data_IF_020854096806
#
_entry.id   IF_020854096806
#
_cell.length_a   1.000
_cell.length_b   1.000
_cell.length_c   1.000
_cell.angle_alpha   90.00
_cell.angle_beta   90.00
_cell.angle_gamma   90.00
#
_symmetry.space_group_name_H-M   'P 1'
#
loop_
_entity.id
_entity.type
_entity.pdbx_description
1 polymer ?
#
# COMPACT_ATOMS: atom_id res chain seq x y z
N UNK A 1 13.93 -24.67 4.74
CA UNK A 1 12.98 -23.84 3.86
C UNK A 1 14.01 -21.71 3.65
N UNK A 2 14.06 -21.62 5.50
CA UNK A 2 14.29 -20.09 5.91
C UNK A 2 15.79 -19.68 4.93
N UNK A 3 16.79 -21.12 4.65
CA UNK A 3 17.54 -20.32 3.98
C UNK A 3 17.39 -20.36 2.44
N UNK A 4 16.69 -20.34 2.08
CA UNK A 4 16.20 -19.97 0.61
C UNK A 4 16.97 -18.45 0.52
N UNK A 5 17.35 -17.93 -0.39
CA UNK A 5 17.95 -16.83 -0.60
C UNK A 5 16.67 -15.76 -0.92
N UNK A 6 15.88 -15.77 -1.27
CA UNK A 6 14.47 -14.96 -1.49
C UNK A 6 13.87 -14.59 -0.42
N UNK A 7 13.49 -15.71 0.27
CA UNK A 7 13.21 -15.84 2.60
C UNK A 7 14.38 -14.59 2.71
N UNK A 8 15.41 -15.08 3.01
CA UNK A 8 17.14 -14.45 3.71
C UNK A 8 16.82 -12.79 2.95
N UNK A 9 16.33 -12.35 1.88
CA UNK A 9 16.31 -11.17 1.16
C UNK A 9 15.47 -10.29 2.24
N UNK A 10 14.24 -10.80 2.79
CA UNK A 10 13.32 -10.46 2.88
C UNK A 10 13.28 -10.46 4.53
N UNK A 11 13.67 -11.38 5.34
CA UNK A 11 14.03 -11.06 6.52
C UNK A 11 15.29 -10.64 7.11
N UNK A 12 16.45 -10.55 6.71
CA UNK A 12 17.43 -9.22 7.29
C UNK A 12 16.94 -8.05 7.03
N UNK A 13 16.35 -7.64 5.99
CA UNK A 13 16.31 -6.21 6.10
C UNK A 13 14.57 -5.83 6.87
N UNK A 14 14.17 -7.10 7.40
CA UNK A 14 12.44 -7.18 7.83
C UNK A 14 13.50 -6.71 9.49
N UNK A 15 14.62 -7.62 9.81
CA UNK A 15 15.19 -7.66 11.21
C UNK A 15 15.77 -5.79 11.51
N UNK A 16 16.59 -5.69 10.23
CA UNK A 16 17.69 -4.41 10.67
C UNK A 16 16.10 -2.93 10.86
N UNK A 17 15.19 -3.39 10.20
CA UNK A 17 14.45 -2.54 10.26
C UNK A 17 13.36 -2.50 10.99
N UNK A 18 13.32 -3.73 12.04
CA UNK A 18 12.75 -3.66 13.16
C UNK A 18 13.19 -3.35 14.24
N UNK A 19 14.84 -3.24 14.47
CA UNK A 19 15.34 -2.51 15.14
C UNK A 19 15.64 -0.81 15.07
N UNK A 20 15.92 -0.69 13.93
CA UNK A 20 15.87 0.62 13.56
C UNK A 20 14.62 1.30 14.12
N UNK A 21 13.39 0.59 13.71
CA UNK A 21 12.02 1.60 14.38
C UNK A 21 11.85 1.41 15.80
N UNK A 22 12.36 0.34 16.41
CA UNK A 22 12.43 0.42 17.88
C UNK A 22 13.21 1.49 18.74
N UNK A 23 14.43 1.15 17.89
CA UNK A 23 14.70 2.49 18.60
C UNK A 23 14.21 3.84 18.26
N UNK A 24 13.97 4.28 17.25
CA UNK A 24 13.45 5.95 16.72
C UNK A 24 11.98 5.85 17.41
N UNK A 25 11.02 4.74 18.11
CA UNK A 25 9.92 4.80 18.75
C UNK A 25 10.33 5.01 20.58
N UNK A 26 11.52 4.46 20.69
CA UNK A 26 11.73 5.07 22.25
C UNK A 26 11.74 6.33 22.33
N UNK A 27 12.63 6.85 20.95
CA UNK A 27 13.17 8.46 21.02
C UNK A 27 11.62 9.28 20.66
N UNK A 28 10.57 8.53 20.06
CA UNK A 28 9.64 9.64 19.93
C UNK A 28 8.40 9.53 21.04
N UNK A 29 8.57 8.56 21.51
CA UNK A 29 8.23 8.88 23.40
C UNK A 29 8.24 10.44 23.91
N UNK A 30 9.60 10.18 24.05
CA UNK A 30 10.19 11.24 24.60
C UNK A 30 10.52 12.85 23.62
N UNK A 31 10.14 13.02 22.68
CA UNK A 31 10.09 13.78 22.11
C UNK A 31 8.62 14.22 22.10
N UNK A 32 7.49 13.49 21.84
CA UNK A 32 6.06 13.78 22.26
C UNK A 32 5.51 14.22 23.34
N UNK A 33 6.44 13.76 24.28
CA UNK A 33 6.27 14.18 26.10
C UNK A 33 6.77 14.90 26.51
N UNK A 34 8.05 15.74 25.71
CA UNK A 34 8.88 16.94 26.51
C UNK A 34 9.42 17.76 25.39
N UNK A 35 8.74 18.09 24.24
CA UNK A 35 9.26 18.88 23.08
C UNK A 35 8.39 20.19 22.91
N UNK A 36 9.12 21.26 22.87
CA UNK A 36 9.21 22.88 23.61
C UNK A 36 10.05 23.62 23.28
N UNK A 37 9.67 23.90 21.48
CA UNK A 37 10.22 24.92 20.73
C UNK A 37 10.89 26.42 21.21
N UNK A 38 9.78 26.65 22.27
CA UNK A 38 10.57 28.11 22.89
C UNK A 38 11.76 27.79 23.81
N UNK A 39 11.89 27.03 24.35
CA UNK A 39 13.26 26.39 25.63
C UNK A 39 14.05 26.42 24.74
N UNK A 40 15.33 27.05 25.11
CA UNK A 40 17.16 27.29 25.21
C UNK A 40 17.31 26.19 25.91
N UNK A 41 16.92 25.37 26.32
CA UNK A 41 17.63 23.87 27.67
C UNK A 41 18.23 22.76 26.95
N UNK A 42 19.18 22.34 27.97
CA UNK A 42 19.93 21.73 26.99
C UNK A 42 19.73 19.98 26.75
N UNK A 43 18.08 19.89 27.30
CA UNK A 43 16.40 18.62 26.85
C UNK A 43 16.58 19.04 25.71
N UNK A 44 15.87 20.27 25.11
CA UNK A 44 15.61 20.45 24.31
C UNK A 44 16.67 20.48 22.66
N UNK A 45 17.25 21.46 23.15
CA UNK A 45 18.74 21.39 22.09
C UNK A 45 19.37 19.71 21.94
N UNK A 46 19.04 19.02 23.26
CA UNK A 46 19.33 17.53 22.46
C UNK A 46 18.02 17.07 21.83
N UNK A 47 16.60 17.10 22.38
CA UNK A 47 15.84 16.57 21.35
C UNK A 47 15.99 16.62 19.97
N UNK A 48 16.05 17.94 19.62
CA UNK A 48 15.96 18.87 18.20
C UNK A 48 17.36 18.00 17.27
N UNK A 49 18.68 17.56 18.22
CA UNK A 49 19.73 16.51 17.19
C UNK A 49 19.21 15.61 17.18
N UNK A 50 18.71 15.04 18.39
CA UNK A 50 18.15 13.57 17.77
C UNK A 50 16.44 13.60 17.16
N UNK A 51 15.92 14.23 17.00
CA UNK A 51 15.09 14.61 15.93
C UNK A 51 15.47 14.40 14.06
N UNK A 52 16.53 14.44 13.90
CA UNK A 52 17.10 14.89 12.51
C UNK A 52 17.92 13.32 12.05
N UNK A 53 18.12 12.89 13.03
CA UNK A 53 18.75 11.27 12.95
C UNK A 53 17.40 10.66 13.08
N UNK A 54 16.87 10.75 13.68
CA UNK A 54 15.40 9.74 14.07
C UNK A 54 14.71 9.99 12.28
N UNK A 55 14.81 11.59 11.71
CA UNK A 55 13.85 11.63 10.60
C UNK A 55 14.39 10.69 9.50
N UNK A 56 16.39 10.55 9.72
CA UNK A 56 17.04 10.04 8.78
C UNK A 56 16.70 8.56 8.90
N UNK A 57 16.96 7.58 10.07
CA UNK A 57 16.35 6.83 9.83
C UNK A 57 15.32 6.22 9.43
N UNK A 58 14.18 6.71 9.87
CA UNK A 58 12.90 6.51 9.15
C UNK A 58 12.78 6.87 7.83
N UNK A 59 13.22 7.45 7.45
CA UNK A 59 13.52 7.68 6.03
C UNK A 59 13.93 6.77 5.56
N UNK A 60 14.80 6.12 5.48
CA UNK A 60 15.23 4.67 5.14
C UNK A 60 14.78 3.75 5.36
N UNK A 61 14.25 3.15 6.78
CA UNK A 61 13.38 2.36 7.29
C UNK A 61 11.80 1.90 6.52
N UNK A 62 11.43 3.53 6.55
CA UNK A 62 9.67 3.66 5.98
C UNK A 62 9.95 3.13 4.53
N UNK A 63 11.20 3.64 3.74
CA UNK A 63 11.12 3.36 2.32
C UNK A 63 11.57 2.05 1.92
N UNK A 64 12.12 1.39 2.79
CA UNK A 64 12.30 -0.47 2.94
C UNK A 64 11.15 -0.37 3.41
N UNK A 65 10.60 -0.25 4.06
CA UNK A 65 8.89 -1.11 4.09
C UNK A 65 8.01 -0.99 2.99
N UNK A 66 8.17 0.43 1.94
CA UNK A 66 7.48 0.55 0.74
C UNK A 66 7.74 -0.53 -0.10
N UNK A 67 8.97 -0.68 0.06
CA UNK A 67 9.80 -1.72 -0.94
C UNK A 67 9.34 -3.53 -0.48
N UNK A 68 9.29 -3.69 1.01
CA UNK A 68 9.14 -4.70 1.42
C UNK A 68 7.71 -5.70 0.55
N UNK A 69 6.48 -4.61 0.38
CA UNK A 69 5.79 -5.24 -0.12
C UNK A 69 5.55 -5.92 -0.95
N UNK A 70 6.70 -5.26 -2.15
CA UNK A 70 6.59 -5.99 -3.59
C UNK A 70 7.58 -7.16 -3.65
N UNK A 71 8.62 -7.17 -2.35
CA UNK A 71 9.60 -8.10 -2.62
C UNK A 71 8.84 -9.37 -1.64
N UNK A 72 8.15 -9.15 -1.06
CA UNK A 72 7.57 -10.09 -0.16
C UNK A 72 6.53 -10.92 -1.24
N UNK A 73 5.60 -10.25 -2.19
CA UNK A 73 4.64 -10.56 -2.86
C UNK A 73 5.25 -11.47 -3.67
N UNK A 74 6.56 -11.21 -4.33
CA UNK A 74 7.36 -11.64 -5.32
C UNK A 74 8.05 -12.82 -5.04
N UNK A 75 8.44 -12.98 -3.23
CA UNK A 75 9.33 -14.21 -2.70
C UNK A 75 7.69 -15.34 -2.34
N UNK A 76 6.30 -14.90 -2.04
CA UNK A 76 5.20 -15.46 -1.79
C UNK A 76 5.37 -16.41 -3.68
N UNK A 77 5.16 -15.67 -4.23
CA UNK A 77 4.99 -16.10 -5.54
C UNK A 77 5.93 -17.20 -6.19
N UNK A 78 7.35 -16.67 -5.99
CA UNK A 78 8.52 -17.68 -6.51
C UNK A 78 8.68 -18.94 -5.67
N UNK A 79 7.64 -19.12 -4.13
CA UNK A 79 7.69 -19.86 -3.39
C UNK A 79 6.82 -21.27 -3.87
N UNK A 80 6.40 -20.66 -4.56
CA UNK A 80 5.29 -21.82 -5.23
C UNK A 80 5.22 -23.27 -5.58
N UNK A 81 6.41 -22.97 -6.38
CA UNK A 81 7.31 -24.28 -7.28
C UNK A 81 7.78 -25.23 -5.74
N UNK A 82 8.12 -24.68 -4.87
CA UNK A 82 8.92 -25.59 -3.62
C UNK A 82 7.74 -26.09 -2.56
N UNK A 83 6.63 -25.58 -3.14
CA UNK A 83 4.85 -25.99 -2.05
C UNK A 83 4.01 -27.22 -2.73
N UNK A 84 3.64 -28.16 -2.46
CA UNK A 84 2.74 -29.29 -3.06
C UNK A 84 1.69 -28.42 -3.37
N UNK A 85 1.20 -28.56 -4.53
CA UNK A 85 -0.21 -27.67 -4.81
C UNK A 85 -0.25 -26.21 -4.63
N UNK A 86 0.97 -25.51 -4.73
CA UNK A 86 0.49 -23.87 -4.80
C UNK A 86 0.81 -23.89 -6.63
N UNK A 87 0.18 -23.06 -7.11
CA UNK A 87 0.15 -22.57 -8.58
C UNK A 87 0.91 -21.40 -8.32
N UNK A 88 0.33 -20.68 -7.83
CA UNK A 88 0.92 -18.89 -7.45
C UNK A 88 1.12 -18.30 -5.85
N UNK A 89 1.31 -17.14 -5.93
CA UNK A 89 1.26 -16.78 -4.62
C UNK A 89 -0.04 -16.67 -3.21
N UNK A 90 -0.77 -17.11 -4.05
CA UNK A 90 -2.05 -17.73 -3.15
C UNK A 90 -1.84 -19.04 -2.60
N UNK A 91 -1.14 -19.96 -3.19
CA UNK A 91 -0.77 -21.11 -2.51
C UNK A 91 0.13 -21.34 -1.47
N UNK A 92 0.85 -20.65 -2.05
CA UNK A 92 2.10 -20.19 -0.71
C UNK A 92 1.66 -18.97 0.48
N UNK A 93 0.80 -18.04 0.27
CA UNK A 93 0.36 -16.98 1.44
C UNK A 93 -1.08 -18.33 2.13
N UNK A 94 -1.14 -19.35 1.58
CA UNK A 94 -2.50 -20.05 2.62
C UNK A 94 -1.69 -21.44 3.05
N UNK A 95 0.00 -21.47 2.55
CA UNK A 95 0.81 -22.44 3.48
C UNK A 95 0.44 -23.04 4.95
N UNK A 96 0.00 -21.76 5.61
CA UNK A 96 0.28 -21.27 7.15
C UNK A 96 -0.98 -20.22 7.36
N UNK A 97 -1.78 -20.05 8.29
CA UNK A 97 -2.46 -19.17 8.86
C UNK A 97 -2.10 -17.58 8.44
N UNK A 98 -0.70 -17.80 8.68
CA UNK A 98 -0.01 -16.34 8.53
C UNK A 98 0.03 -14.91 7.39
N UNK A 99 -0.07 -16.16 6.45
CA UNK A 99 0.47 -15.82 4.69
C UNK A 99 -0.17 -14.42 4.70
N UNK A 100 -1.92 -14.53 4.61
CA UNK A 100 -2.45 -13.46 4.09
C UNK A 100 -2.51 -12.03 5.38
N UNK A 101 -2.74 -12.41 6.64
CA UNK A 101 -2.37 -11.29 7.76
C UNK A 101 -1.36 -10.20 7.03
N UNK A 102 0.26 -11.34 7.41
CA UNK A 102 1.25 -10.64 6.73
C UNK A 102 1.15 -9.60 5.82
N UNK A 103 0.17 -10.33 4.32
CA UNK A 103 0.18 -9.06 3.30
C UNK A 103 -0.71 -8.31 3.29
N UNK A 104 -1.55 -8.47 4.63
CA UNK A 104 -2.80 -7.42 4.65
C UNK A 104 -2.01 -6.18 5.71
N UNK A 105 -1.24 -6.36 6.94
CA UNK A 105 -0.38 -5.68 7.71
C UNK A 105 0.64 -4.91 6.14
N UNK A 106 1.26 -5.61 5.63
CA UNK A 106 1.97 -4.77 4.55
C UNK A 106 1.46 -4.04 3.80
N UNK A 107 -0.31 -4.17 3.44
CA UNK A 107 -0.55 -3.38 2.56
C UNK A 107 -1.06 -1.94 3.21
N UNK A 108 -1.56 -2.16 4.28
CA UNK A 108 -1.69 -0.80 5.49
C UNK A 108 -0.73 -0.45 5.34
N UNK A 109 0.85 -0.99 6.32
CA UNK A 109 1.82 -0.04 6.36
C UNK A 109 2.17 0.73 5.16
N UNK A 110 2.14 -0.21 3.80
CA UNK A 110 2.77 0.76 2.91
C UNK A 110 1.82 2.00 2.96
N UNK A 111 0.72 2.00 3.06
CA UNK A 111 -0.08 3.03 2.97
C UNK A 111 0.12 4.12 3.95
N UNK A 112 0.22 3.44 5.26
CA UNK A 112 0.83 4.66 6.75
C UNK A 112 2.25 5.15 6.41
N UNK A 113 3.04 4.54 5.60
CA UNK A 113 4.42 4.56 5.86
C UNK A 113 4.66 5.88 4.89
N UNK A 114 3.81 5.42 3.34
CA UNK A 114 4.16 6.18 2.33
C UNK A 114 3.51 7.99 2.41
N UNK A 115 2.16 7.92 3.47
CA UNK A 115 1.27 8.92 3.89
C UNK A 115 2.96 9.74 5.10
N UNK A 116 3.50 9.23 5.86
CA UNK A 116 4.43 9.79 7.06
C UNK A 116 5.75 10.05 6.20
N UNK A 117 6.32 9.50 5.17
CA UNK A 117 7.00 10.05 4.41
C UNK A 117 6.36 11.75 3.50
N UNK A 118 5.54 11.71 3.27
CA UNK A 118 4.81 13.03 2.83
C UNK A 118 4.62 13.87 3.56
N UNK A 119 4.25 13.88 5.05
CA UNK A 119 4.47 14.57 5.90
C UNK A 119 5.54 14.99 6.42
N UNK A 120 6.63 14.33 6.54
CA UNK A 120 8.10 14.32 6.78
C UNK A 120 8.62 15.17 6.10
N UNK A 121 8.51 14.85 4.85
CA UNK A 121 9.22 15.91 3.37
C UNK A 121 8.63 17.19 3.70
N UNK A 122 7.43 17.61 3.82
CA UNK A 122 6.74 18.81 4.25
C UNK A 122 7.18 19.56 5.63
N UNK A 123 7.22 18.47 6.69
CA UNK A 123 7.72 19.20 7.76
C UNK A 123 9.28 20.17 7.46
N UNK A 124 10.07 19.27 7.18
CA UNK A 124 11.33 19.42 6.52
C UNK A 124 11.43 20.66 5.51
N UNK A 125 11.00 21.25 5.24
CA UNK A 125 10.52 22.18 4.22
C UNK A 125 10.28 23.85 4.93
N UNK A 126 9.86 23.20 5.97
CA UNK A 126 9.17 24.59 7.13
C UNK A 126 10.24 24.87 8.02
N UNK A 127 10.91 25.76 8.16
CA UNK A 127 11.88 26.32 9.04
C UNK A 127 11.62 26.22 10.75
N UNK A 128 10.19 26.07 11.36
CA UNK A 128 9.93 26.53 12.38
C UNK A 128 9.11 24.94 12.97
N UNK A 129 9.66 23.82 11.84
CA UNK A 129 9.44 22.30 12.74
C UNK A 129 7.78 21.98 12.92
N UNK A 130 6.39 22.84 12.39
CA UNK A 130 5.33 22.92 13.37
C UNK A 130 4.44 21.26 12.97
N UNK A 131 5.24 20.43 11.98
CA UNK A 131 4.57 19.22 12.28
C UNK A 131 5.03 18.11 13.03
N UNK A 132 5.85 18.44 14.00
CA UNK A 132 7.14 17.69 14.51
C UNK A 132 6.05 16.66 16.10
N UNK A 133 5.16 17.17 16.50
CA UNK A 133 4.33 17.12 17.54
C UNK A 133 3.29 15.78 16.59
N UNK A 134 2.36 16.02 15.62
CA UNK A 134 1.85 14.96 15.22
C UNK A 134 2.41 14.21 14.37
N UNK A 135 3.63 14.54 13.08
CA UNK A 135 4.28 13.38 12.80
C UNK A 135 4.71 12.43 13.97
N UNK A 136 5.60 12.86 15.20
CA UNK A 136 5.92 11.52 16.05
C UNK A 136 4.63 11.17 16.40
N UNK A 137 3.83 11.42 16.74
CA UNK A 137 2.58 11.05 17.30
C UNK A 137 1.86 9.93 16.53
N UNK A 138 2.06 10.16 15.20
CA UNK A 138 1.34 9.12 14.08
C UNK A 138 2.32 8.16 13.86
N UNK A 139 3.99 8.22 14.23
CA UNK A 139 4.96 7.53 14.17
C UNK A 139 4.96 6.29 15.22
N UNK A 140 4.09 7.00 16.52
CA UNK A 140 4.09 6.14 17.26
C UNK A 140 2.74 4.75 17.05
N UNK A 141 2.02 5.04 16.12
CA UNK A 141 0.90 4.23 15.53
C UNK A 141 1.56 3.21 14.35
N UNK A 142 2.32 3.54 13.73
CA UNK A 142 2.90 2.66 12.35
C UNK A 142 4.03 2.00 13.04
N UNK A 143 4.93 2.37 13.86
CA UNK A 143 6.10 1.21 14.67
C UNK A 143 5.39 0.16 15.27
N UNK A 144 4.46 0.10 16.42
CA UNK A 144 4.06 -1.21 16.55
C UNK A 144 3.19 -2.08 15.70
N UNK A 145 2.44 -1.28 14.41
CA UNK A 145 2.00 -2.09 13.33
C UNK A 145 3.08 -2.56 12.14
N UNK A 146 4.74 -2.36 12.38
CA UNK A 146 5.64 -3.01 12.11
C UNK A 146 5.97 -3.67 12.59
N UNK A 147 6.33 -4.13 13.91
CA UNK A 147 6.58 -4.67 14.79
C UNK A 147 5.94 -6.10 14.63
N UNK A 148 4.44 -5.96 14.96
CA UNK A 148 3.74 -7.12 14.88
C UNK A 148 3.79 -7.39 13.41
N UNK A 149 3.84 -7.06 12.05
CA UNK A 149 4.05 -7.26 10.87
C UNK A 149 5.22 -8.13 10.96
N UNK A 150 6.61 -7.67 11.03
CA UNK A 150 7.77 -8.57 11.38
C UNK A 150 7.73 -9.94 12.11
N UNK A 151 6.95 -10.09 13.54
CA UNK A 151 6.99 -11.54 14.01
C UNK A 151 5.89 -11.81 13.34
N UNK A 152 4.72 -11.87 12.74
CA UNK A 152 4.30 -12.36 11.73
C UNK A 152 4.56 -12.78 10.45
N UNK A 153 5.86 -12.19 10.07
CA UNK A 153 6.67 -12.57 8.85
C UNK A 153 7.53 -13.82 9.20
N UNK A 154 8.08 -13.57 10.08
CA UNK A 154 9.22 -14.30 10.67
C UNK A 154 8.38 -15.82 11.33
N UNK A 155 7.42 -15.81 11.32
CA UNK A 155 6.43 -16.82 12.38
C UNK A 155 5.84 -17.88 10.67
N UNK A 156 5.68 -16.72 9.97
CA UNK A 156 5.12 -17.11 8.47
C UNK A 156 6.11 -18.03 7.73
N UNK A 157 7.27 -17.52 7.78
CA UNK A 157 8.19 -18.21 7.07
C UNK A 157 9.02 -19.38 7.97
N UNK A 158 8.96 -19.03 9.02
CA UNK A 158 9.50 -20.11 10.75
C UNK A 158 8.32 -21.79 10.08
N UNK A 159 7.18 -21.14 9.87
CA UNK A 159 6.13 -22.18 9.89
C UNK A 159 6.07 -22.55 8.47
N UNK A 160 6.64 -22.16 7.82
CA UNK A 160 6.52 -22.60 6.28
C UNK A 160 7.21 -24.38 5.99
N UNK A 161 6.15 -25.60 5.81
CA UNK A 161 6.44 -26.78 5.37
C UNK A 161 6.20 -26.94 4.05
N UNK A 162 7.33 -27.42 3.25
CA UNK A 162 6.86 -28.12 2.04
C UNK A 162 6.30 -29.33 1.60
N UNK A 163 5.56 -29.84 2.48
CA UNK A 163 4.81 -31.27 2.41
C UNK A 163 3.65 -30.81 2.85
N UNK A 164 2.91 -29.53 2.66
CA UNK A 164 1.45 -29.91 3.07
C UNK A 164 1.01 -29.67 1.35
N UNK A 165 -0.23 -29.77 1.51
CA UNK A 165 -0.88 -29.41 0.48
C UNK A 165 -1.73 -28.38 0.39
N UNK A 166 -1.01 -27.63 -0.40
CA UNK A 166 -1.84 -26.05 -0.30
C UNK A 166 -3.00 -25.42 -0.84
N UNK A 167 -3.89 -24.97 -0.65
CA UNK A 167 -5.08 -24.86 -1.51
C UNK A 167 -4.83 -24.32 -2.86
N UNK A 168 -5.11 -24.57 -4.26
CA UNK A 168 -5.31 -23.85 -5.31
C UNK A 168 -6.06 -22.28 -5.15
N UNK A 169 -5.47 -21.63 -6.10
CA UNK A 169 -6.19 -20.44 -6.47
C UNK A 169 -8.34 -20.60 -6.71
N UNK A 170 -8.16 -21.38 -7.78
CA UNK A 170 -9.21 -22.51 -8.11
C UNK A 170 -10.59 -22.37 -6.83
N UNK A 171 -10.11 -23.12 -5.75
CA UNK A 171 -10.79 -23.24 -4.48
C UNK A 171 -10.93 -22.00 -3.65
N UNK A 172 -9.98 -21.04 -4.09
CA UNK A 172 -10.59 -19.95 -3.18
C UNK A 172 -11.11 -19.19 -3.55
N UNK A 173 -11.36 -18.44 -4.88
CA UNK A 173 -12.44 -18.50 -5.74
C UNK A 173 -12.88 -18.75 -6.77
N UNK A 174 -13.65 -19.90 -6.44
CA UNK A 174 -14.75 -20.41 -7.27
C UNK A 174 -15.91 -19.96 -6.29
N UNK A 175 -16.80 -19.92 -7.13
CA UNK A 175 -18.24 -19.44 -6.87
C UNK A 175 -19.13 -20.44 -5.44
N UNK A 176 -18.20 -20.86 -5.11
CA UNK A 176 -19.01 -22.30 -3.93
C UNK A 176 -18.84 -22.30 -2.64
N UNK A 177 -18.07 -21.13 -2.23
CA UNK A 177 -17.59 -20.44 -1.11
C UNK A 177 -18.28 -19.38 -0.29
N UNK A 178 -18.58 -19.57 0.57
CA UNK A 178 -19.85 -18.79 1.21
C UNK A 178 -18.96 -17.79 2.14
N UNK A 179 -17.99 -16.72 1.55
CA UNK A 179 -17.11 -15.74 1.65
C UNK A 179 -17.26 -14.82 0.70
N UNK A 180 -17.17 -13.92 1.74
CA UNK A 180 -17.52 -12.33 1.05
C UNK A 180 -16.57 -12.05 -0.03
N UNK A 181 -15.34 -12.82 -0.70
CA UNK A 181 -14.86 -12.81 -1.68
C UNK A 181 -15.60 -13.30 -3.09
N UNK A 182 -16.32 -14.82 -3.06
CA UNK A 182 -17.35 -14.90 -3.47
C UNK A 182 -18.51 -14.43 -3.90
N UNK A 183 -19.16 -13.98 -3.00
CA UNK A 183 -20.17 -12.80 -3.33
C UNK A 183 -20.01 -11.33 -3.88
N UNK A 184 -18.94 -11.05 -3.68
CA UNK A 184 -18.37 -9.88 -4.54
C UNK A 184 -18.05 -10.56 -6.35
N UNK A 185 -17.30 -11.90 -6.33
CA UNK A 185 -16.78 -11.96 -7.73
C UNK A 185 -18.34 -12.93 -8.27
N UNK A 186 -19.36 -13.21 -7.59
CA UNK A 186 -21.13 -13.56 -8.50
C UNK A 186 -21.66 -12.36 -8.98
N UNK A 187 -21.12 -10.95 -8.59
CA UNK A 187 -21.91 -9.79 -9.03
C UNK A 187 -22.18 -9.67 -10.82
N UNK A 188 -23.13 -9.25 -11.29
CA UNK A 188 -22.91 -9.30 -12.25
C UNK A 188 -21.57 -7.75 -13.02
N UNK A 189 -21.23 -8.65 -13.95
CA UNK A 189 -19.67 -8.07 -14.59
C UNK A 189 -19.61 -6.83 -14.72
N UNK A 190 -21.22 -6.29 -15.44
CA UNK A 190 -21.62 -4.80 -15.94
C UNK A 190 -21.81 -4.13 -14.56
N UNK A 191 -22.36 -4.88 -13.64
CA UNK A 191 -22.89 -3.77 -12.00
C UNK A 191 -21.19 -3.49 -11.40
N UNK A 192 -19.97 -4.25 -11.67
CA UNK A 192 -18.38 -4.50 -10.90
C UNK A 192 -17.86 -3.13 -12.41
N UNK A 193 -17.92 -3.61 -13.20
CA UNK A 193 -17.34 -2.17 -14.48
C UNK A 193 -17.90 -0.87 -13.85
N UNK A 194 -19.06 -0.63 -13.56
CA UNK A 194 -19.87 0.36 -13.58
C UNK A 194 -19.47 0.74 -12.20
N UNK A 195 -19.18 -0.08 -10.78
CA UNK A 195 -18.73 0.67 -9.68
C UNK A 195 -17.35 1.29 -9.74
N UNK A 196 -16.76 0.06 -10.40
CA UNK A 196 -15.47 0.46 -10.81
C UNK A 196 -14.88 1.90 -11.52
N UNK A 197 -15.62 1.71 -12.96
CA UNK A 197 -15.23 2.90 -13.71
C UNK A 197 -16.30 4.49 -12.76
N UNK A 198 -16.95 4.10 -12.05
CA UNK A 198 -17.90 4.93 -11.35
C UNK A 198 -16.82 5.73 -10.21
N UNK A 199 -16.31 4.74 -9.59
CA UNK A 199 -14.94 5.37 -8.36
C UNK A 199 -14.12 6.02 -9.23
N UNK A 200 -13.53 5.88 -10.20
CA UNK A 200 -12.02 6.25 -11.29
C UNK A 200 -12.27 7.57 -11.48
N UNK A 201 -13.93 7.83 -12.17
CA UNK A 201 -13.87 9.07 -12.66
C UNK A 201 -14.43 10.27 -11.22
N UNK A 202 -15.17 9.68 -10.53
CA UNK A 202 -15.06 10.44 -9.30
C UNK A 202 -14.38 10.77 -8.77
N UNK A 203 -12.84 9.93 -8.71
CA UNK A 203 -11.81 10.16 -8.11
C UNK A 203 -10.93 11.17 -8.68
N UNK A 204 -11.24 11.19 -10.40
CA UNK A 204 -10.28 12.07 -11.46
C UNK A 204 -11.02 13.27 -11.47
N UNK A 205 -12.57 13.43 -11.54
CA UNK A 205 -12.90 14.44 -11.37
C UNK A 205 -13.09 15.24 -10.61
N UNK A 206 -12.59 14.80 -8.87
CA UNK A 206 -12.71 15.75 -7.81
C UNK A 206 -10.88 15.86 -7.68
N UNK A 207 -9.87 15.01 -8.40
CA UNK A 207 -8.98 15.39 -8.59
C UNK A 207 -8.54 16.79 -9.01
N UNK A 208 -9.08 16.85 -10.72
CA UNK A 208 -9.38 17.97 -11.49
C UNK A 208 -9.82 18.67 -10.85
N UNK A 209 -11.36 19.04 -10.40
CA UNK A 209 -11.83 20.05 -9.32
C UNK A 209 -10.93 20.71 -8.01
N UNK A 210 -9.77 20.07 -7.87
CA UNK A 210 -9.21 20.02 -6.96
C UNK A 210 -7.79 21.39 -7.22
N UNK A 211 -7.48 20.69 -8.54
CA UNK A 211 -6.17 21.86 -9.39
C UNK A 211 -6.50 22.58 -9.72
N UNK A 212 -7.85 22.81 -10.03
CA UNK A 212 -8.65 23.97 -11.15
C UNK A 212 -8.89 25.11 -9.86
N UNK A 213 -9.89 24.43 -8.85
CA UNK A 213 -10.33 25.21 -7.91
C UNK A 213 -9.28 25.43 -6.92
N UNK A 214 -8.65 24.96 -6.50
CA UNK A 214 -7.73 24.57 -5.13
C UNK A 214 -8.16 24.32 -4.19
N UNK A 215 -9.71 23.54 -4.05
CA UNK A 215 -10.36 23.17 -2.65
C UNK A 215 -10.89 21.71 -3.04
N UNK A 216 -10.84 21.14 -2.15
CA UNK A 216 -11.67 19.54 -2.28
C UNK A 216 -10.15 18.53 -1.94
N UNK A 217 -9.48 19.03 -1.57
CA UNK A 217 -8.38 18.06 -1.30
C UNK A 217 -8.54 16.95 0.05
N UNK A 218 -9.71 17.18 0.95
CA UNK A 218 -10.20 16.57 1.91
C UNK A 218 -10.87 15.14 0.70
N UNK A 219 -11.74 15.86 0.23
CA UNK A 219 -12.74 14.61 -0.44
C UNK A 219 -12.11 14.18 -1.51
N UNK A 220 -11.43 14.93 -2.25
CA UNK A 220 -9.98 13.87 -3.22
C UNK A 220 -9.43 12.69 -2.59
N UNK A 221 -8.74 12.74 -1.35
CA UNK A 221 -7.92 11.79 -0.66
C UNK A 221 -9.25 10.63 -0.51
N UNK A 222 -10.45 11.34 0.30
CA UNK A 222 -11.37 10.05 0.27
C UNK A 222 -11.30 9.08 -0.67
N UNK A 223 -11.71 9.72 -1.74
CA UNK A 223 -11.94 8.97 -3.05
C UNK A 223 -10.99 8.38 -3.51
N UNK A 224 -9.83 8.85 -3.49
CA UNK A 224 -8.55 8.42 -3.64
C UNK A 224 -8.27 7.33 -2.85
N UNK A 225 -9.00 6.60 -1.45
CA UNK A 225 -8.80 5.47 -0.59
C UNK A 225 -9.82 4.71 -1.16
N UNK A 226 -11.09 5.40 -1.13
CA UNK A 226 -12.00 4.29 -1.81
C UNK A 226 -11.95 3.89 -3.29
N UNK A 227 -11.17 4.20 -4.35
CA UNK A 227 -10.51 3.95 -5.81
C UNK A 227 -9.84 3.25 -5.63
N UNK A 228 -8.87 3.18 -4.67
CA UNK A 228 -7.41 2.09 -4.01
C UNK A 228 -8.37 0.66 -3.57
N UNK A 229 -9.59 0.96 -2.50
CA UNK A 229 -10.11 -0.87 -1.99
C UNK A 229 -11.27 -0.65 -3.60
N UNK A 230 -11.75 -0.27 -4.05
CA UNK A 230 -12.74 -0.54 -5.20
C UNK A 230 -11.65 -1.29 -7.20
N UNK A 231 -10.51 -0.60 -6.38
CA UNK A 231 -9.34 -1.27 -7.11
C UNK A 231 -9.06 -2.68 -7.17
N UNK A 232 -8.89 -2.86 -5.96
CA UNK A 232 -8.14 -3.95 -5.22
C UNK A 232 -9.01 -4.90 -5.69
N UNK A 233 -10.65 -4.81 -5.44
CA UNK A 233 -11.75 -5.69 -5.65
C UNK A 233 -11.69 -5.92 -7.09
N UNK A 234 -11.78 -4.76 -8.03
CA UNK A 234 -12.25 -5.32 -9.54
C UNK A 234 -10.51 -5.91 -9.65
N UNK A 235 -9.77 -5.83 -9.37
CA UNK A 235 -8.12 -6.97 -9.54
C UNK A 235 -8.72 -8.45 -9.27
N UNK A 236 -9.68 -8.88 -8.45
CA UNK A 236 -10.11 -9.78 -8.60
C UNK A 236 -11.58 -10.32 -9.69
N UNK A 237 -12.11 -9.15 -9.42
CA UNK A 237 -13.60 -10.06 -9.76
C UNK A 237 -14.08 -9.54 -11.10
N UNK A 238 -13.02 -8.38 -11.49
CA UNK A 238 -12.85 -8.29 -13.10
C UNK A 238 -12.02 -8.31 -13.70
N UNK A 239 -10.77 -7.77 -13.61
CA UNK A 239 -9.70 -7.22 -14.03
C UNK A 239 -8.57 -8.80 -14.92
N UNK A 240 -8.44 -9.39 -13.80
CA UNK A 240 -7.54 -10.69 -14.01
C UNK A 240 -8.35 -11.77 -14.89
N UNK A 241 -10.15 -12.09 -15.03
CA UNK A 241 -10.50 -12.62 -15.81
C UNK A 241 -10.38 -12.11 -17.04
N UNK A 242 -10.48 -11.05 -17.67
CA UNK A 242 -10.39 -10.06 -18.92
C UNK A 242 -8.73 -10.56 -19.27
N UNK A 243 -7.81 -10.10 -18.45
CA UNK A 243 -6.19 -10.97 -18.63
C UNK A 243 -6.17 -12.23 -18.81
N UNK A 244 -6.57 -13.08 -18.17
CA UNK A 244 -6.60 -14.67 -18.17
C UNK A 244 -7.63 -14.75 -19.28
N UNK A 245 -8.41 -13.66 -19.94
CA UNK A 245 -9.33 -14.45 -20.96
C UNK A 245 -10.20 -15.58 -21.00
N UNK A 246 -10.16 -15.94 -19.11
CA UNK A 246 -11.09 -17.24 -18.58
C UNK A 246 -11.99 -16.44 -17.62
N UNK A 247 -12.95 -16.80 -17.97
CA UNK A 247 -14.29 -15.84 -16.72
C UNK A 247 -13.63 -16.81 -15.22
N UNK A 248 -13.73 -17.70 -15.06
CA UNK A 248 -13.38 -18.71 -13.74
C UNK A 248 -12.54 -18.13 -13.18
N UNK A 249 -11.40 -17.40 -13.86
CA UNK A 249 -9.76 -17.55 -13.08
C UNK A 249 -9.79 -15.74 -12.57
N UNK A 250 -10.23 -15.95 -11.31
CA UNK A 250 -10.27 -14.72 -10.44
C UNK A 250 -8.97 -14.37 -9.83
N UNK A 251 -8.02 -15.19 -9.70
CA UNK A 251 -6.59 -15.49 -8.88
C UNK A 251 -6.05 -13.39 -9.12
N UNK A 252 -5.81 -12.91 -7.97
CA UNK A 252 -5.18 -11.53 -8.41
C UNK A 252 -3.25 -11.59 -8.33
N UNK A 253 -3.09 -12.83 -8.25
CA UNK A 253 -1.41 -13.06 -7.94
C UNK A 253 -0.82 -13.71 -9.76
N UNK A 254 -1.39 -14.39 -10.34
CA UNK A 254 -1.23 -15.24 -11.50
C UNK A 254 -1.07 -14.02 -12.58
N UNK A 255 -1.52 -12.92 -12.59
CA UNK A 255 -1.50 -12.06 -13.34
C UNK A 255 0.00 -11.21 -13.13
N UNK A 256 1.36 -11.30 -11.79
CA UNK A 256 2.23 -11.13 -11.96
C UNK A 256 3.23 -12.15 -12.45
N UNK A 257 2.61 -13.21 -13.10
CA UNK A 257 3.62 -14.32 -13.58
C UNK A 257 4.02 -13.68 -15.55
N UNK A 258 5.04 -14.44 -15.59
CA UNK A 258 5.45 -14.38 -16.98
C UNK A 258 4.78 -14.92 -17.94
N UNK A 259 3.90 -15.41 -18.11
CA UNK A 259 2.79 -16.06 -18.46
C UNK A 259 2.07 -14.75 -19.14
N UNK A 260 1.81 -13.76 -18.39
CA UNK A 260 1.22 -12.72 -18.86
C UNK A 260 2.09 -11.43 -18.72
N UNK A 261 3.50 -11.43 -19.09
CA UNK A 261 4.61 -10.58 -19.56
C UNK A 261 4.31 -9.70 -18.08
N UNK A 262 4.65 -9.95 -17.16
CA UNK A 262 4.62 -9.27 -16.01
C UNK A 262 3.59 -8.21 -15.21
N UNK A 263 2.79 -8.23 -16.21
CA UNK A 263 1.35 -7.04 -16.41
C UNK A 263 0.94 -6.62 -15.24
N UNK A 264 0.78 -7.57 -14.44
CA UNK A 264 0.38 -7.02 -12.95
C UNK A 264 0.86 -6.18 -12.15
N UNK A 265 2.95 -6.04 -12.39
CA UNK A 265 3.42 -5.12 -11.70
C UNK A 265 2.88 -3.53 -11.99
N UNK A 266 2.84 -3.00 -13.42
CA UNK A 266 2.61 -2.08 -13.58
C UNK A 266 1.09 -1.36 -13.01
N UNK A 267 0.10 -2.91 -12.91
CA UNK A 267 -1.12 -2.76 -12.69
C UNK A 267 -1.50 -2.25 -10.87
N UNK A 268 -0.85 -3.00 -9.78
CA UNK A 268 -0.33 -2.71 -8.80
C UNK A 268 0.34 -1.46 -8.46
N UNK A 269 1.30 -1.15 -9.14
CA UNK A 269 1.98 0.01 -9.09
C UNK A 269 1.01 1.93 -9.25
N UNK A 270 0.39 1.38 -10.41
CA UNK A 270 -0.15 2.47 -10.81
C UNK A 270 -1.14 2.58 -9.78
N UNK A 271 -2.12 1.74 -9.16
CA UNK A 271 -3.04 1.35 -8.14
C UNK A 271 -2.73 2.27 -6.62
N UNK A 272 -1.37 1.40 -6.38
CA UNK A 272 -0.81 1.60 -4.88
C UNK A 272 -0.28 3.38 -5.18
N UNK A 273 0.28 3.44 -6.15
CA UNK A 273 0.80 5.14 -6.35
C UNK A 273 -0.09 5.70 -6.28
N UNK A 274 -1.18 5.58 -7.32
CA UNK A 274 -2.37 6.67 -7.43
C UNK A 274 -2.88 6.89 -6.52
N UNK A 275 -3.75 6.08 -5.55
CA UNK A 275 -4.29 5.75 -4.11
C UNK A 275 -2.93 6.86 -3.33
N UNK A 276 -1.94 5.80 -2.96
CA UNK A 276 -1.55 6.79 -1.58
C UNK A 276 -0.70 8.27 -2.14
N UNK A 277 -0.76 8.59 -2.85
CA UNK A 277 -0.13 9.83 -3.64
C UNK A 277 -2.02 10.76 -3.18
N UNK A 278 -2.98 10.18 -3.70
CA UNK A 278 -4.20 11.07 -3.46
C UNK A 278 -4.34 11.21 -2.25
N UNK A 279 -4.52 10.16 -1.01
CA UNK A 279 -4.71 9.82 0.06
C UNK A 279 -3.72 11.25 1.16
N UNK A 280 -2.21 10.98 0.81
CA UNK A 280 -1.39 12.03 1.29
C UNK A 280 -1.81 13.61 0.85
N UNK A 281 -2.63 13.71 -0.61
CA UNK A 281 -2.89 15.20 -0.56
C UNK A 281 -3.94 15.41 0.28
N UNK A 282 -4.79 14.34 0.82
CA UNK A 282 -5.78 14.69 1.76
C UNK A 282 -5.69 15.00 2.89
N UNK A 283 -4.20 14.18 3.29
CA UNK A 283 -4.23 14.13 4.62
C UNK A 283 -3.65 15.20 4.81
N UNK A 284 -2.93 16.02 4.23
CA UNK A 284 -2.08 17.09 4.03
C UNK A 284 -3.12 18.65 4.21
N UNK A 285 -4.77 18.08 4.19
CA UNK A 285 -5.53 19.25 4.16
C UNK A 285 -5.75 19.76 5.52
N UNK A 286 -5.60 18.86 7.18
CA UNK A 286 -5.56 18.79 7.87
C UNK A 286 -4.37 19.59 8.39
N UNK A 287 -3.58 19.95 8.38
CA UNK A 287 -2.38 20.34 8.98
C UNK A 287 -2.33 22.28 8.24
N UNK A 288 -3.35 22.88 7.99
CA UNK A 288 -3.22 24.16 7.51
C UNK A 288 -3.02 25.49 8.39
N UNK A 289 -2.63 25.01 9.20
CA UNK A 289 -2.53 26.05 10.52
C UNK A 289 -1.37 27.30 10.61
N UNK A 290 0.05 26.55 10.32
CA UNK A 290 0.99 27.11 10.54
C UNK A 290 1.28 28.03 9.62
N UNK A 291 1.68 29.34 9.39
CA UNK A 291 2.22 30.59 8.71
C UNK A 291 3.01 29.98 7.38
N UNK A 292 4.54 29.29 7.72
CA UNK A 292 5.46 28.59 7.21
C UNK A 292 4.79 27.92 5.93
N UNK A 293 3.77 26.78 6.37
CA UNK A 293 3.07 25.57 6.01
C UNK A 293 2.35 26.30 4.60
N UNK A 294 2.13 27.74 4.36
CA UNK A 294 0.84 28.30 3.71
C UNK A 294 1.21 28.34 2.14
N UNK A 295 2.52 27.91 2.14
CA UNK A 295 2.78 27.51 0.52
C UNK A 295 3.23 27.03 0.38
N UNK A 296 4.05 25.85 1.51
CA UNK A 296 4.36 24.36 1.06
C UNK A 296 3.61 23.50 1.04
N UNK A 297 2.41 23.57 1.25
CA UNK A 297 1.39 22.70 1.51
C UNK A 297 0.34 22.46 0.12
N UNK A 298 0.51 23.55 0.07
CA UNK A 298 -0.86 23.55 -1.49
C UNK A 298 0.46 23.46 -2.46
N UNK A 299 1.47 23.48 -2.21
CA UNK A 299 2.64 23.24 -4.00
C UNK A 299 2.45 21.67 -3.75
N UNK A 300 2.87 20.78 -2.69
CA UNK A 300 3.18 19.73 -2.46
C UNK A 300 1.48 19.28 -2.92
N UNK A 301 0.59 19.74 -2.72
CA UNK A 301 -0.54 19.00 -2.99
C UNK A 301 -1.10 18.95 -4.21
N UNK A 302 -0.98 19.76 -4.73
CA UNK A 302 -1.01 20.10 -6.04
C UNK A 302 0.19 18.69 -7.20
N UNK A 303 1.19 18.63 -6.68
CA UNK A 303 1.98 17.84 -6.92
C UNK A 303 1.39 16.67 -6.58
N UNK A 304 1.22 15.87 -5.78
CA UNK A 304 1.03 15.05 -5.57
C UNK A 304 -0.94 14.45 -5.67
N UNK A 305 -1.45 15.26 -6.16
CA UNK A 305 -2.73 15.24 -6.95
C UNK A 305 -2.38 15.10 -8.80
N UNK A 306 -1.71 15.60 -9.02
CA UNK A 306 -1.10 15.32 -10.72
C UNK A 306 -0.35 13.89 -10.59
N UNK A 307 0.25 13.32 -9.64
CA UNK A 307 0.96 12.05 -9.14
C UNK A 307 -0.33 11.58 -9.35
N UNK A 308 -1.45 11.36 -8.63
CA UNK A 308 -2.35 10.66 -8.35
C UNK A 308 -3.06 10.26 -10.01
N UNK A 309 -3.74 11.47 -10.48
CA UNK A 309 -4.35 11.47 -11.73
C UNK A 309 -3.65 10.97 -12.57
N UNK A 310 -2.49 10.92 -12.97
CA UNK A 310 -1.60 10.33 -14.03
C UNK A 310 -1.47 9.25 -13.90
N UNK A 311 -0.78 8.78 -12.53
CA UNK A 311 -1.18 6.86 -12.14
C UNK A 311 -2.61 6.35 -12.15
N UNK A 312 -3.45 7.01 -11.30
CA UNK A 312 -4.94 6.20 -11.64
C UNK A 312 -5.26 6.55 -13.71
N UNK A 313 -4.82 8.00 -14.40
CA UNK A 313 -5.20 7.20 -15.51
C UNK A 313 -5.25 6.34 -16.05
N UNK A 314 -3.68 5.86 -16.06
CA UNK A 314 -2.62 5.06 -16.66
C UNK A 314 -3.52 3.78 -16.26
N UNK A 315 -3.65 3.85 -14.98
CA UNK A 315 -4.54 2.22 -14.27
C UNK A 315 -5.99 2.34 -15.20
N UNK A 316 -6.43 3.04 -15.34
CA UNK A 316 -7.90 3.01 -16.16
C UNK A 316 -7.22 2.97 -17.68
N UNK A 317 -6.56 3.37 -18.46
CA UNK A 317 -5.68 2.97 -19.79
C UNK A 317 -6.29 1.42 -19.51
N UNK A 318 -5.02 1.37 -18.91
CA UNK A 318 -4.52 -0.35 -19.06
C UNK A 318 -5.57 -1.54 -18.74
N UNK A 319 -6.54 -0.87 -17.99
CA UNK A 319 -7.97 -1.97 -17.44
C UNK A 319 -8.95 -1.59 -18.72
N UNK A 320 -8.84 -0.52 -19.31
CA UNK A 320 -9.88 -0.44 -20.27
C UNK A 320 -9.52 -0.72 -21.96
N UNK A 321 -8.08 -0.60 -21.97
CA UNK A 321 -7.42 -1.42 -22.84
C UNK A 321 -7.92 -3.02 -23.16
N UNK A 322 -7.48 -3.36 -21.93
CA UNK A 322 -8.08 -4.90 -21.82
C UNK A 322 -9.38 -5.49 -21.83
N UNK A 323 -10.19 -4.51 -21.84
CA UNK A 323 -12.01 -4.77 -21.58
C UNK A 323 -12.15 -4.47 -22.74
N UNK A 324 -11.31 -4.11 -23.39
CA UNK A 324 -12.49 -3.59 -25.19
C UNK A 324 -11.67 -4.36 -26.30
N UNK A 325 -10.49 -4.77 -25.90
CA UNK A 325 -9.73 -5.95 -26.99
C UNK A 325 -9.30 -7.15 -26.74
N UNK A 326 -9.65 -7.46 -24.83
CA UNK A 326 -9.95 -9.25 -24.88
C UNK A 326 -10.83 -9.73 -25.55
N UNK A 327 -10.31 -11.45 -25.67
CA UNK A 327 -11.88 -12.24 -27.06
C UNK A 327 -12.51 -12.34 -25.09
N UNK A 328 -12.57 -12.29 -24.21
CA UNK A 328 -13.80 -12.56 -23.56
C UNK A 328 -14.38 -11.52 -23.46
N UNK A 329 -15.83 -11.75 -23.85
CA UNK A 329 -17.04 -10.74 -23.21
C UNK A 329 -17.92 -11.37 -22.46
N UNK A 330 -17.66 -10.46 -20.54
CA UNK A 330 -18.61 -11.11 -19.75
C UNK A 330 -19.84 -9.61 -19.46
N UNK A 331 -19.16 -8.50 -20.41
CA UNK A 331 -20.39 -7.52 -20.16
C UNK A 331 -21.15 -7.23 -21.55
N UNK A 332 -22.70 -7.25 -21.56
CA UNK A 332 -23.28 -7.71 -22.63
C UNK A 332 -23.90 -8.72 -23.30
N UNK A 333 -24.01 -10.08 -22.20
CA UNK A 333 -24.40 -11.27 -22.60
C UNK A 333 -25.81 -11.63 -21.62
#
# INVERSE_FOLDING_TARGET
MILNPSILALVLPSLVQTLLVAYAFAICIRIVARWDINSGSELQLGLERRTYLVSTIMNMALTMQLLSLFLFIFTADALHSQLSGAMCAVGSLNANPYGYPVLALKLVNFLLCGVWLVINRVDNRAHDYPLIRPKYRFLQLIAPLILVESVLQLTYFLNLKSRILTTCCGSQFGGEGGTVTASIISLPPATLALIFYGAMLATLAAGIRFLVKSRGAPLFGILSGGALLIGIIAMVALISPYYYELPTHHCPFCILQGDYHYIGYPLYLTLLGGGLSGISCGVLAAFRGPASLKSIIPSTQKHLAVISLALMGVFVLMVSWQLVFSGLRMIGE
#
